data_IF_278266370565
#
_entry.id   IF_278266370565
#
_cell.length_a   1.000
_cell.length_b   1.000
_cell.length_c   1.000
_cell.angle_alpha   90.00
_cell.angle_beta   90.00
_cell.angle_gamma   90.00
#
_symmetry.space_group_name_H-M   'P 1'
#
loop_
_entity.id
_entity.type
_entity.pdbx_description
1 polymer ?
#
# COMPACT_ATOMS: atom_id res chain seq x y z
N UNK A 1 5.98 -28.29 29.16
CA UNK A 1 6.62 -29.29 28.27
C UNK A 1 5.85 -29.00 27.12
N UNK A 2 6.78 -28.42 26.20
CA UNK A 2 6.32 -27.74 24.63
C UNK A 2 6.79 -28.67 23.67
N UNK A 3 6.02 -29.08 22.95
CA UNK A 3 6.45 -30.43 21.74
C UNK A 3 6.48 -29.37 20.32
N UNK A 4 7.80 -29.59 20.08
CA UNK A 4 7.66 -29.76 18.42
C UNK A 4 7.22 -28.70 17.68
N UNK A 5 8.33 -27.93 17.11
CA UNK A 5 8.25 -27.17 15.67
C UNK A 5 9.27 -28.12 14.86
N UNK A 6 8.29 -28.63 14.03
CA UNK A 6 8.51 -29.21 12.80
C UNK A 6 8.93 -28.23 11.72
N UNK A 7 10.12 -28.32 11.46
CA UNK A 7 10.25 -27.10 10.04
C UNK A 7 9.94 -28.10 8.83
N UNK A 8 8.81 -27.16 8.14
CA UNK A 8 9.05 -28.01 6.92
C UNK A 8 9.96 -27.00 6.13
N UNK A 9 10.94 -27.90 5.74
CA UNK A 9 11.35 -27.81 4.34
C UNK A 9 10.98 -28.29 3.21
N UNK A 10 10.56 -26.76 2.58
CA UNK A 10 10.26 -27.28 1.12
C UNK A 10 10.99 -27.33 0.13
N UNK A 11 11.37 -28.76 -0.08
CA UNK A 11 12.43 -29.07 -1.12
C UNK A 11 11.45 -29.16 -2.52
N UNK A 12 11.79 -27.95 -3.17
CA UNK A 12 11.58 -26.95 -4.41
C UNK A 12 13.10 -27.99 -5.47
N UNK A 13 12.49 -29.08 -5.99
CA UNK A 13 13.81 -29.39 -7.02
C UNK A 13 13.29 -28.28 -8.04
N UNK A 14 14.27 -27.30 -8.09
CA UNK A 14 14.20 -26.10 -8.90
C UNK A 14 15.18 -26.87 -10.36
N UNK A 15 14.69 -27.24 -11.23
CA UNK A 15 15.37 -27.68 -12.54
C UNK A 15 16.20 -27.01 -12.67
N UNK A 16 17.80 -27.40 -13.09
CA UNK A 16 19.00 -27.06 -13.17
C UNK A 16 19.24 -26.77 -14.73
N UNK A 17 18.48 -25.28 -14.92
CA UNK A 17 18.83 -24.82 -16.27
C UNK A 17 20.20 -24.76 -16.18
N UNK A 18 20.99 -25.90 -17.47
CA UNK A 18 22.19 -25.61 -17.80
C UNK A 18 22.38 -24.81 -18.07
N UNK A 19 23.28 -23.36 -18.00
CA UNK A 19 23.70 -22.70 -18.40
C UNK A 19 24.96 -22.80 -19.60
N UNK A 20 24.09 -22.35 -20.89
CA UNK A 20 24.82 -22.77 -22.32
C UNK A 20 25.53 -21.14 -22.79
N UNK A 21 27.32 -21.32 -22.28
CA UNK A 21 27.55 -19.85 -22.55
C UNK A 21 27.60 -19.80 -24.07
N UNK A 22 27.34 -20.55 -24.88
CA UNK A 22 27.16 -19.85 -26.53
C UNK A 22 26.11 -18.90 -26.70
N UNK A 23 25.26 -18.58 -26.23
CA UNK A 23 24.29 -17.25 -26.19
C UNK A 23 25.02 -15.88 -26.50
N UNK A 24 24.93 -15.52 -27.61
CA UNK A 24 25.46 -14.31 -27.79
C UNK A 24 24.76 -13.41 -26.99
N UNK A 25 24.97 -13.02 -26.15
CA UNK A 25 24.28 -11.61 -25.10
C UNK A 25 24.61 -10.58 -26.45
N UNK A 26 23.41 -9.90 -27.34
CA UNK A 26 23.72 -8.38 -27.75
C UNK A 26 23.61 -7.51 -26.15
N UNK A 27 24.57 -7.02 -26.24
CA UNK A 27 24.91 -5.98 -24.90
C UNK A 27 23.52 -5.40 -24.58
N UNK A 28 22.77 -5.72 -23.78
CA UNK A 28 21.46 -5.46 -23.29
C UNK A 28 21.37 -3.77 -23.06
N UNK A 29 20.87 -2.99 -23.28
CA UNK A 29 21.31 -1.54 -23.12
C UNK A 29 21.53 -1.44 -21.87
N UNK A 30 22.60 -0.67 -21.58
CA UNK A 30 23.38 -0.52 -20.10
C UNK A 30 22.66 0.13 -19.09
N UNK A 31 21.05 -0.90 -18.31
CA UNK A 31 20.13 0.11 -17.83
C UNK A 31 20.82 0.57 -16.43
N UNK A 32 21.45 1.21 -15.76
CA UNK A 32 22.11 1.59 -14.83
C UNK A 32 20.88 2.15 -14.46
N UNK A 33 20.85 1.07 -13.07
CA UNK A 33 19.75 2.24 -11.88
C UNK A 33 20.33 2.41 -10.73
N UNK A 34 20.65 3.84 -10.84
CA UNK A 34 21.27 4.73 -9.67
C UNK A 34 20.73 4.14 -8.38
N UNK A 35 22.04 4.24 -7.27
CA UNK A 35 21.64 4.14 -6.10
C UNK A 35 20.37 5.06 -5.59
N UNK A 36 20.29 6.54 -6.07
CA UNK A 36 19.00 7.56 -5.69
C UNK A 36 17.60 6.80 -5.94
N UNK A 37 17.78 6.12 -7.34
CA UNK A 37 16.51 5.46 -7.28
C UNK A 37 16.33 4.20 -6.50
N UNK A 38 17.33 3.14 -6.33
CA UNK A 38 17.14 1.85 -5.80
C UNK A 38 16.63 2.71 -3.81
N UNK A 39 17.06 3.79 -3.52
CA UNK A 39 17.12 4.56 -2.17
C UNK A 39 15.42 4.86 -2.36
N UNK A 40 14.63 5.52 -3.17
CA UNK A 40 13.52 5.99 -3.32
C UNK A 40 12.52 4.71 -3.27
N UNK A 41 13.21 4.03 -4.55
CA UNK A 41 11.77 2.80 -4.63
C UNK A 41 11.93 1.71 -3.05
N UNK A 42 12.98 1.59 -2.74
CA UNK A 42 12.63 1.09 -1.34
C UNK A 42 11.96 1.43 -0.34
N UNK A 43 12.13 2.81 0.14
CA UNK A 43 11.68 3.98 0.57
C UNK A 43 10.03 4.01 0.75
N UNK A 44 9.53 3.96 -0.79
CA UNK A 44 7.90 4.19 -0.79
C UNK A 44 7.89 2.94 -0.63
N UNK A 45 8.17 1.59 -0.85
CA UNK A 45 7.66 0.58 -0.57
C UNK A 45 7.43 0.76 0.73
N UNK A 46 8.66 0.67 1.30
CA UNK A 46 8.47 0.49 3.31
C UNK A 46 7.32 1.09 3.30
N UNK A 47 7.03 2.06 3.01
CA UNK A 47 5.99 3.25 4.02
C UNK A 47 4.53 2.63 3.22
N UNK A 48 4.26 2.24 2.14
CA UNK A 48 3.34 1.53 1.51
C UNK A 48 3.16 0.40 2.24
N UNK A 49 4.00 -0.82 2.48
CA UNK A 49 3.96 -1.90 3.35
C UNK A 49 3.55 -1.17 4.82
N UNK A 50 4.46 -0.54 5.01
CA UNK A 50 3.49 0.02 6.80
C UNK A 50 2.26 0.44 6.50
N UNK A 51 1.90 1.03 5.50
CA UNK A 51 0.67 1.58 5.36
C UNK A 51 -0.64 0.11 5.74
N UNK A 52 -0.25 -1.13 4.71
CA UNK A 52 -1.21 -1.83 4.37
C UNK A 52 -1.44 -2.69 5.69
N UNK A 53 -0.21 -2.94 6.57
CA UNK A 53 0.17 -3.70 7.67
C UNK A 53 -0.40 -3.15 8.87
N UNK A 54 0.04 -1.67 9.05
CA UNK A 54 -1.10 -1.20 10.29
C UNK A 54 -2.22 -1.15 10.33
N UNK A 55 -2.71 -0.90 8.68
CA UNK A 55 -3.97 -0.70 8.11
C UNK A 55 -4.87 -2.32 8.50
N UNK A 56 -3.98 -3.54 8.23
CA UNK A 56 -4.81 -4.91 9.21
C UNK A 56 -4.94 -4.82 10.36
N UNK A 57 -3.46 -4.58 11.04
CA UNK A 57 -3.17 -4.44 13.07
C UNK A 57 -4.77 -3.79 13.31
N UNK A 58 -4.59 -2.64 12.43
CA UNK A 58 -6.20 -1.84 13.01
C UNK A 58 -7.27 -2.47 13.15
N UNK A 59 -7.48 -3.05 11.66
CA UNK A 59 -8.65 -3.91 11.63
C UNK A 59 -9.02 -4.60 12.41
N UNK A 60 -8.01 -5.69 12.24
CA UNK A 60 -8.22 -6.62 13.71
C UNK A 60 -8.86 -6.18 14.93
N UNK A 61 -7.57 -5.19 15.82
CA UNK A 61 -7.97 -4.35 16.64
C UNK A 61 -9.29 -3.82 16.65
N UNK A 62 -10.09 -2.72 15.80
CA UNK A 62 -11.26 -2.82 15.76
C UNK A 62 -12.45 -3.94 16.14
N UNK A 63 -11.86 -4.92 15.06
CA UNK A 63 -13.34 -5.76 15.06
C UNK A 63 -13.39 -6.79 16.53
N UNK A 64 -12.43 -7.38 16.85
CA UNK A 64 -11.85 -7.96 18.14
C UNK A 64 -12.15 -7.06 19.27
N UNK A 65 -12.44 -5.82 19.47
CA UNK A 65 -11.83 -5.08 20.61
C UNK A 65 -10.31 -5.21 21.83
N UNK A 66 -9.34 -5.16 20.63
CA UNK A 66 -8.14 -5.65 21.43
C UNK A 66 -7.94 -4.21 22.33
N UNK A 67 -7.13 -4.96 23.38
CA UNK A 67 -6.68 -3.55 24.64
C UNK A 67 -5.66 -2.87 23.85
N UNK A 68 -4.87 -3.42 22.79
CA UNK A 68 -3.97 -2.10 21.64
C UNK A 68 -4.58 -1.41 20.68
N UNK A 69 -5.89 -1.37 20.19
CA UNK A 69 -6.70 -0.87 19.35
C UNK A 69 -6.67 0.53 19.08
N UNK A 70 -6.28 1.66 20.27
CA UNK A 70 -5.81 2.87 19.96
C UNK A 70 -4.03 3.34 19.59
N UNK A 71 -3.40 2.03 19.88
CA UNK A 71 -1.90 2.70 19.61
C UNK A 71 -1.87 1.51 18.43
N UNK A 72 -2.69 1.02 17.54
CA UNK A 72 -2.44 0.72 16.43
C UNK A 72 -3.33 1.93 15.67
N UNK A 73 -3.97 2.25 15.91
CA UNK A 73 -4.59 3.20 14.91
C UNK A 73 -3.48 4.68 15.05
N UNK A 74 -3.09 4.85 16.19
CA UNK A 74 -2.05 6.14 16.74
C UNK A 74 -0.79 5.52 15.23
N UNK A 75 -0.47 4.79 15.38
CA UNK A 75 0.74 4.24 14.69
C UNK A 75 0.58 4.10 12.94
N UNK A 76 -1.02 3.52 12.50
CA UNK A 76 -1.49 3.66 11.17
C UNK A 76 -1.27 4.92 11.63
N UNK A 77 -2.38 5.94 12.00
CA UNK A 77 -1.91 7.73 11.54
C UNK A 77 -0.53 7.93 11.29
N UNK A 78 0.39 8.10 11.76
CA UNK A 78 1.61 8.36 11.89
C UNK A 78 2.67 7.97 9.93
N UNK A 79 1.57 7.21 9.12
CA UNK A 79 1.65 6.85 7.91
C UNK A 79 1.54 7.83 7.57
N UNK A 80 0.52 8.89 7.72
CA UNK A 80 0.11 10.17 7.13
C UNK A 80 1.12 11.05 6.97
N UNK A 81 2.07 11.59 7.95
CA UNK A 81 3.01 12.78 7.87
C UNK A 81 4.34 11.58 6.79
N UNK A 82 4.60 10.49 7.38
CA UNK A 82 5.41 9.88 6.59
C UNK A 82 5.22 9.82 5.01
N UNK A 83 4.20 9.54 4.93
CA UNK A 83 3.77 10.11 3.49
C UNK A 83 4.10 11.09 2.67
N UNK A 84 3.35 11.89 3.60
CA UNK A 84 3.46 13.67 2.88
C UNK A 84 5.21 13.94 2.91
N UNK A 85 5.99 13.25 3.82
CA UNK A 85 7.42 14.09 3.51
C UNK A 85 8.31 12.96 2.49
N UNK A 86 7.27 11.99 2.06
CA UNK A 86 8.56 11.46 0.81
C UNK A 86 8.38 12.09 -0.27
N UNK A 87 7.21 13.02 -0.21
CA UNK A 87 7.10 13.84 -1.58
C UNK A 87 7.64 15.28 -1.34
N UNK A 88 8.45 15.66 -0.14
CA UNK A 88 8.84 16.65 0.51
C UNK A 88 10.15 17.42 -0.65
N UNK A 89 10.78 16.31 -0.93
CA UNK A 89 11.96 16.81 -1.74
C UNK A 89 11.82 17.43 -3.59
N UNK A 90 10.27 16.35 -3.61
CA UNK A 90 10.24 16.96 -5.11
C UNK A 90 9.72 17.93 -5.45
N UNK A 91 8.73 18.47 -4.67
CA UNK A 91 7.27 19.01 -4.35
C UNK A 91 7.16 20.25 -3.55
N UNK A 92 8.66 20.34 -2.49
CA UNK A 92 8.04 20.83 -1.38
C UNK A 92 6.84 20.82 -0.65
N UNK A 93 6.70 21.78 0.99
CA UNK A 93 6.61 21.29 1.76
C UNK A 93 4.97 21.78 1.63
N UNK A 94 4.17 22.55 1.00
CA UNK A 94 2.96 22.65 0.93
C UNK A 94 2.26 21.51 0.23
N UNK A 95 2.76 20.50 -0.81
CA UNK A 95 2.75 19.40 -1.31
C UNK A 95 2.71 18.40 -0.35
N UNK A 96 3.48 18.38 0.18
CA UNK A 96 3.89 17.33 1.36
C UNK A 96 2.76 17.24 2.54
N UNK A 97 2.22 18.60 3.01
CA UNK A 97 1.61 18.36 3.72
C UNK A 97 -0.25 18.46 2.92
N UNK A 98 -0.66 18.65 1.65
CA UNK A 98 -1.86 18.65 1.32
C UNK A 98 -1.80 16.83 1.15
N UNK A 99 -0.75 16.31 0.45
CA UNK A 99 -0.97 14.48 0.48
C UNK A 99 -0.79 13.87 1.73
N UNK A 100 0.22 14.82 3.02
CA UNK A 100 -0.15 14.37 4.15
C UNK A 100 -1.76 14.22 4.83
N UNK A 101 -2.50 15.34 4.87
CA UNK A 101 -3.76 15.38 5.08
C UNK A 101 -4.80 14.22 4.69
N UNK A 102 -4.80 14.50 2.93
CA UNK A 102 -5.14 13.82 2.21
C UNK A 102 -5.36 12.26 3.01
N UNK A 103 -3.65 11.59 2.82
CA UNK A 103 -3.52 10.18 3.36
C UNK A 103 -4.34 9.89 4.90
N UNK A 104 -4.53 11.23 5.81
CA UNK A 104 -5.22 10.68 7.57
C UNK A 104 -6.52 10.80 7.03
N UNK A 105 -7.16 11.65 6.21
CA UNK A 105 -8.77 11.56 5.95
C UNK A 105 -8.54 10.08 5.36
N UNK A 106 -8.08 9.54 4.67
CA UNK A 106 -8.03 8.35 3.55
C UNK A 106 -8.11 7.21 5.35
N UNK A 107 -7.25 7.34 5.99
CA UNK A 107 -7.19 6.26 7.48
C UNK A 107 -8.47 6.35 8.56
N UNK A 108 -8.87 7.76 8.55
CA UNK A 108 -9.85 8.37 9.34
C UNK A 108 -11.30 7.71 9.17
N UNK A 109 -11.48 7.65 7.55
CA UNK A 109 -12.57 7.34 6.99
C UNK A 109 -12.39 5.87 7.01
N UNK A 110 -11.83 5.32 6.80
CA UNK A 110 -11.54 3.67 6.82
C UNK A 110 -11.39 3.56 7.91
N UNK A 111 -11.35 3.44 9.16
CA UNK A 111 -11.71 3.28 10.65
C UNK A 111 -12.91 3.29 11.12
N UNK A 112 -13.57 4.17 10.38
CA UNK A 112 -15.19 4.84 10.51
C UNK A 112 -15.50 3.68 9.94
N UNK A 113 -15.34 3.43 8.43
CA UNK A 113 -15.75 2.14 7.96
C UNK A 113 -15.99 0.81 8.58
N UNK A 114 -14.97 0.77 9.19
CA UNK A 114 -14.95 -0.84 10.14
C UNK A 114 -15.87 -0.63 11.28
N UNK A 115 -15.39 0.57 11.52
CA UNK A 115 -16.26 0.91 12.93
C UNK A 115 -17.91 0.78 12.79
N UNK A 116 -18.83 1.39 11.80
CA UNK A 116 -19.53 1.09 11.13
C UNK A 116 -20.67 -0.29 11.19
N UNK A 117 -19.51 -0.91 9.81
CA UNK A 117 -19.96 -2.65 10.15
C UNK A 117 -19.60 -3.31 11.07
N UNK A 118 -18.59 -2.80 11.86
CA UNK A 118 -18.60 -4.22 13.11
C UNK A 118 -20.01 -4.11 13.97
N UNK A 119 -20.50 -2.61 13.94
CA UNK A 119 -21.50 -2.22 14.99
C UNK A 119 -22.95 -2.64 14.36
N UNK A 120 -23.34 -2.72 12.89
CA UNK A 120 -23.80 -3.23 12.10
C UNK A 120 -25.04 -2.21 11.65
N UNK A 121 -24.40 -0.97 11.30
CA UNK A 121 -25.03 0.12 11.25
C UNK A 121 -24.62 0.38 9.34
N UNK A 122 -25.43 -0.34 8.74
CA UNK A 122 -25.07 -0.15 7.41
C UNK A 122 -25.78 1.30 6.90
N UNK A 123 -25.91 1.75 7.13
CA UNK A 123 -26.27 3.33 6.80
C UNK A 123 -24.67 4.01 6.98
N UNK A 124 -24.67 4.16 7.83
CA UNK A 124 -22.85 4.96 8.35
C UNK A 124 -22.21 4.33 7.78
N UNK A 125 -21.97 2.90 7.49
CA UNK A 125 -21.19 2.35 6.73
C UNK A 125 -21.30 3.22 5.10
N UNK A 126 -21.96 2.78 4.28
CA UNK A 126 -22.73 3.12 3.33
C UNK A 126 -22.04 4.89 2.88
N UNK A 127 -22.21 5.41 4.13
CA UNK A 127 -21.94 7.27 3.95
C UNK A 127 -20.02 6.71 3.76
N UNK A 128 -19.48 6.25 5.00
CA UNK A 128 -18.39 5.99 4.94
C UNK A 128 -17.71 5.73 3.56
N UNK A 129 -17.88 4.61 3.10
CA UNK A 129 -17.85 4.22 1.89
C UNK A 129 -17.54 5.22 1.03
N UNK A 130 -18.73 5.96 0.70
CA UNK A 130 -18.74 6.74 -0.25
C UNK A 130 -17.78 8.02 -0.59
N UNK A 131 -17.39 8.38 1.22
CA UNK A 131 -16.74 9.41 1.21
C UNK A 131 -15.04 8.83 1.14
N UNK A 132 -14.81 7.49 1.38
CA UNK A 132 -13.76 6.79 1.31
C UNK A 132 -13.52 6.93 -0.27
N UNK A 133 -14.23 6.41 -1.33
CA UNK A 133 -13.86 6.69 -3.13
C UNK A 133 -13.81 7.79 -3.00
N UNK A 134 -14.58 9.10 -2.66
CA UNK A 134 -14.54 9.96 -3.07
C UNK A 134 -13.31 11.24 -2.30
N UNK A 135 -12.46 10.38 -1.26
CA UNK A 135 -11.16 10.89 -0.85
C UNK A 135 -10.35 10.29 -2.04
N UNK A 136 -10.15 9.35 -2.29
CA UNK A 136 -9.21 8.27 -3.49
C UNK A 136 -9.23 9.03 -4.10
N UNK A 137 -10.43 9.40 -5.03
CA UNK A 137 -10.75 10.59 -5.77
C UNK A 137 -9.67 12.00 -5.57
N UNK A 138 -9.56 12.51 -4.99
CA UNK A 138 -9.29 13.39 -4.36
C UNK A 138 -7.76 13.03 -4.52
N UNK A 139 -7.09 12.57 -3.57
CA UNK A 139 -5.88 11.98 -3.65
C UNK A 139 -4.98 11.79 -5.15
N UNK A 140 -5.87 11.05 -6.00
CA UNK A 140 -5.52 10.39 -7.23
C UNK A 140 -5.53 12.12 -8.50
N UNK A 141 -6.44 12.96 -7.79
CA UNK A 141 -6.55 14.32 -8.71
C UNK A 141 -5.36 14.85 -7.98
N UNK A 142 -5.28 15.21 -7.33
CA UNK A 142 -3.60 15.92 -6.54
C UNK A 142 -2.43 15.76 -7.21
N UNK A 143 -2.24 14.28 -6.75
CA UNK A 143 -1.65 13.39 -7.86
C UNK A 143 -0.83 13.57 -8.83
N UNK A 144 -1.81 13.54 -9.81
CA UNK A 144 -1.78 13.69 -11.73
C UNK A 144 -1.98 15.14 -11.38
N UNK A 145 -2.40 15.98 -10.59
CA UNK A 145 -1.94 17.73 -10.80
C UNK A 145 -0.37 17.80 -10.99
N UNK A 146 0.35 17.22 -9.84
CA UNK A 146 1.37 17.88 -9.61
C UNK A 146 2.64 16.65 -10.07
N UNK A 147 2.00 15.49 -10.91
CA UNK A 147 3.09 14.87 -11.58
C UNK A 147 2.05 14.10 -13.00
N UNK A 148 2.73 14.72 -14.37
CA UNK A 148 2.01 14.42 -15.35
C UNK A 148 2.35 12.64 -15.39
N UNK A 149 3.15 12.57 -15.23
CA UNK A 149 3.74 10.93 -15.42
C UNK A 149 2.99 9.60 -14.47
N UNK A 150 1.76 10.19 -13.53
CA UNK A 150 0.92 9.70 -12.96
C UNK A 150 -0.29 9.47 -13.69
N UNK A 151 -0.97 8.65 -14.39
CA UNK A 151 -1.63 8.61 -15.78
C UNK A 151 -3.10 8.25 -14.30
N UNK A 152 -3.96 9.43 -14.56
CA UNK A 152 -5.06 9.68 -13.42
C UNK A 152 -5.71 8.19 -13.60
N UNK A 153 -6.35 7.95 -15.07
CA UNK A 153 -7.33 6.76 -14.64
C UNK A 153 -6.73 5.60 -14.37
N UNK A 154 -5.18 5.30 -14.67
CA UNK A 154 -4.71 4.43 -14.15
C UNK A 154 -4.46 4.07 -12.90
N UNK A 155 -4.29 4.99 -12.00
CA UNK A 155 -3.81 4.95 -10.83
C UNK A 155 -4.69 5.19 -10.15
N UNK A 156 -6.68 5.80 -10.84
CA UNK A 156 -7.74 5.47 -9.96
C UNK A 156 -7.97 4.16 -9.99
N UNK A 157 -7.81 3.41 -11.13
CA UNK A 157 -8.50 1.57 -10.59
C UNK A 157 -7.83 1.35 -9.69
N UNK A 158 -5.98 1.88 -9.74
CA UNK A 158 -5.36 0.91 -8.70
C UNK A 158 -5.92 1.42 -6.95
N UNK A 159 -6.45 2.46 -7.17
CA UNK A 159 -7.10 3.42 -5.48
C UNK A 159 -8.22 2.43 -5.25
N UNK A 160 -9.12 1.91 -6.57
CA UNK A 160 -10.54 2.00 -6.45
C UNK A 160 -10.26 -0.06 -5.68
N UNK A 161 -9.25 -0.78 -6.32
CA UNK A 161 -9.00 -2.03 -6.27
C UNK A 161 -8.34 -1.85 -5.31
N UNK A 162 -7.66 -1.53 -4.77
CA UNK A 162 -7.06 -1.04 -3.22
C UNK A 162 -8.42 -0.79 -1.98
N UNK A 163 -9.19 -0.03 -1.94
CA UNK A 163 -10.21 -0.36 -1.34
C UNK A 163 -11.25 -1.26 -1.16
N UNK A 164 -11.23 -1.62 -2.45
CA UNK A 164 -12.49 -2.93 -2.68
C UNK A 164 -11.71 -4.24 -1.74
N UNK A 165 -10.41 -4.58 -1.98
CA UNK A 165 -9.89 -5.72 -1.47
C UNK A 165 -9.67 -5.29 -0.05
N UNK A 166 -9.32 -4.31 0.51
CA UNK A 166 -9.33 -3.85 1.78
C UNK A 166 -10.51 -4.24 2.86
N UNK A 167 -11.61 -3.28 2.13
CA UNK A 167 -13.26 -4.14 2.35
C UNK A 167 -13.51 -5.27 2.45
N UNK A 168 -13.04 -6.47 1.46
CA UNK A 168 -13.37 -7.00 1.52
C UNK A 168 -12.72 -8.08 2.80
N UNK A 169 -11.14 -8.15 2.92
CA UNK A 169 -10.86 -7.96 3.85
C UNK A 169 -11.28 -8.07 5.20
N UNK A 170 -11.64 -6.88 5.64
CA UNK A 170 -12.34 -5.91 6.68
C UNK A 170 -13.52 -7.24 6.75
N UNK A 171 -14.97 -7.57 6.12
CA UNK A 171 -15.68 -8.14 6.03
C UNK A 171 -15.05 -9.45 6.11
N UNK A 172 -14.01 -10.15 5.82
CA UNK A 172 -13.80 -11.39 6.17
C UNK A 172 -13.44 -12.30 7.55
N UNK A 173 -12.83 -10.91 7.63
CA UNK A 173 -12.27 -11.07 9.45
C UNK A 173 -13.70 -11.05 10.42
N UNK A 174 -14.80 -9.89 9.97
CA UNK A 174 -15.76 -9.60 10.64
C UNK A 174 -16.95 -11.58 10.57
N UNK A 175 -16.66 -11.63 9.13
CA UNK A 175 -17.29 -13.15 9.39
C UNK A 175 -16.95 -14.19 9.89
N UNK A 176 -15.71 -13.91 10.66
CA UNK A 176 -14.64 -15.51 10.57
C UNK A 176 -13.94 -16.39 9.56
N UNK A 177 -14.43 -15.78 8.44
CA UNK A 177 -13.43 -15.87 7.46
C UNK A 177 -11.90 -16.05 7.25
N UNK A 178 -11.39 -16.43 8.40
CA UNK A 178 -9.81 -15.98 8.36
C UNK A 178 -8.92 -16.45 7.50
N UNK A 179 -9.45 -17.38 6.38
CA UNK A 179 -8.10 -18.23 5.07
C UNK A 179 -8.38 -16.69 4.15
N UNK A 180 -9.86 -16.39 3.87
CA UNK A 180 -10.34 -15.41 2.96
C UNK A 180 -9.74 -14.17 3.14
N UNK A 181 -9.32 -13.92 4.10
CA UNK A 181 -8.46 -12.57 5.44
C UNK A 181 -7.24 -12.71 5.22
N UNK A 182 -6.30 -13.93 4.97
CA UNK A 182 -5.20 -13.59 4.50
C UNK A 182 -4.58 -13.63 3.18
N UNK A 183 -5.83 -14.75 2.78
CA UNK A 183 -5.85 -14.55 1.08
C UNK A 183 -5.62 -13.15 0.40
N UNK A 184 -6.68 -12.05 1.15
CA UNK A 184 -7.38 -10.85 0.53
C UNK A 184 -6.01 -9.91 0.78
N UNK A 185 -5.14 -10.41 2.05
CA UNK A 185 -3.93 -9.55 2.51
C UNK A 185 -3.21 -9.70 1.76
N UNK A 186 -2.74 -10.91 1.32
CA UNK A 186 -1.51 -11.13 -0.06
C UNK A 186 -1.73 -10.20 -0.89
N UNK A 187 -3.35 -10.26 -1.47
CA UNK A 187 -3.27 -9.13 -2.54
C UNK A 187 -3.25 -8.12 -2.39
N UNK A 188 -3.77 -7.47 -1.19
CA UNK A 188 -3.54 -5.72 -0.66
C UNK A 188 -2.04 -5.72 -0.68
N UNK A 189 -1.26 -6.46 0.09
CA UNK A 189 -0.02 -6.24 -0.15
C UNK A 189 0.80 -6.07 -1.35
N UNK A 190 0.67 -7.20 -2.58
CA UNK A 190 1.09 -6.77 -3.76
C UNK A 190 0.73 -6.00 -4.76
N UNK A 191 -0.98 -5.38 -4.65
CA UNK A 191 -1.45 -4.41 -5.17
C UNK A 191 -0.83 -2.62 -3.94
N UNK A 192 -0.58 -2.72 -2.98
CA UNK A 192 -0.21 -1.15 -2.37
C UNK A 192 1.21 -0.98 -3.01
N UNK A 193 2.23 -2.44 -2.90
CA UNK A 193 3.77 -2.06 -3.79
C UNK A 193 3.13 -1.55 -4.58
N UNK A 194 2.42 -2.39 -6.13
CA UNK A 194 2.67 -1.80 -7.57
C UNK A 194 2.32 -0.14 -7.47
N UNK A 195 1.01 0.04 -6.38
CA UNK A 195 0.73 1.87 -6.48
C UNK A 195 2.06 2.43 -5.72
N UNK A 196 3.23 1.77 -4.86
CA UNK A 196 4.45 2.42 -4.72
C UNK A 196 5.14 2.87 -5.59
N UNK A 197 5.44 1.73 -6.52
CA UNK A 197 5.92 1.92 -7.73
C UNK A 197 5.42 2.42 -8.86
N UNK A 198 4.39 2.64 -8.84
CA UNK A 198 4.00 3.66 -9.85
C UNK A 198 4.04 4.95 -9.77
N UNK A 199 3.75 5.13 -8.54
CA UNK A 199 4.24 6.81 -7.84
C UNK A 199 5.84 6.89 -7.75
N UNK A 200 6.94 6.15 -7.29
CA UNK A 200 8.18 6.17 -7.59
C UNK A 200 8.52 6.48 -8.97
N UNK A 201 8.36 5.56 -9.62
CA UNK A 201 8.38 5.98 -11.50
C UNK A 201 8.05 7.20 -12.01
N UNK A 202 6.77 7.61 -11.45
CA UNK A 202 6.26 9.06 -11.74
C UNK A 202 7.09 9.95 -12.05
N UNK A 203 8.07 10.23 -10.36
CA UNK A 203 8.95 10.90 -9.77
C UNK A 203 9.99 10.89 -10.41
N UNK A 204 10.49 9.75 -11.06
CA UNK A 204 11.85 9.70 -11.61
C UNK A 204 11.91 9.87 -12.98
N UNK A 205 10.65 10.12 -12.94
CA UNK A 205 10.63 10.33 -14.69
C UNK A 205 10.35 11.60 -15.16
N UNK A 206 9.92 12.21 -13.87
CA UNK A 206 9.42 14.03 -13.74
C UNK A 206 11.21 14.40 -13.04
N UNK A 207 11.95 13.95 -12.78
CA UNK A 207 13.10 14.76 -11.88
C UNK A 207 14.34 13.64 -12.33
N UNK A 208 14.79 13.42 -13.34
CA UNK A 208 15.18 12.43 -13.82
C UNK A 208 17.04 12.68 -13.45
N UNK A 209 17.20 14.55 -13.69
CA UNK A 209 17.94 14.95 -12.76
C UNK A 209 18.97 13.94 -11.28
N UNK A 210 17.84 13.95 -11.06
CA UNK A 210 18.54 13.59 -9.53
C UNK A 210 18.44 11.93 -8.99
N UNK A 211 18.54 11.24 -10.06
CA UNK A 211 18.27 10.03 -10.60
C UNK A 211 19.63 9.36 -11.31
N UNK A 212 20.82 9.90 -11.66
CA UNK A 212 21.97 10.17 -12.46
C UNK A 212 23.14 9.41 -11.87
#
# INVERSE_FOLDING_TARGET
MYPYWQSYYFTRDIPYIGWNPTTSFSPARDYRVSKNEVDLKSYMRLLWEQHVAWTRMAIISIIFNLPDVNFAITRLLQNAPDMGNSLKPFYGDNAAKKYSDLIKDHLVIAADLVKAAKAGNQNAAAIAERKWYANADDIVEFLSSINPYIPKEEFRKMFYEHLALTKAEAVAILSKDYQAGVQLYDRIEKEALEMADALTNGIIKQFPQLFQ
#
